data_IF_879760873068
#
_entry.id   IF_879760873068
#
_cell.length_a   1.000
_cell.length_b   1.000
_cell.length_c   1.000
_cell.angle_alpha   90.00
_cell.angle_beta   90.00
_cell.angle_gamma   90.00
#
_symmetry.space_group_name_H-M   'P 1'
#
loop_
_entity.id
_entity.type
_entity.pdbx_description
1 polymer ?
#
# COMPACT_ATOMS: atom_id res chain seq x y z
N UNK A 1 -18.30 0.81 -20.48
CA UNK A 1 -16.87 0.68 -21.22
C UNK A 1 -16.67 1.74 -20.04
N UNK A 2 -15.07 1.87 -20.36
CA UNK A 2 -14.77 3.33 -19.60
C UNK A 2 -13.75 3.88 -21.04
N UNK A 3 -14.14 4.21 -21.71
CA UNK A 3 -13.58 4.86 -23.23
C UNK A 3 -12.76 6.04 -22.99
N UNK A 4 -12.29 6.11 -24.39
CA UNK A 4 -11.39 7.59 -24.14
C UNK A 4 -10.48 7.90 -23.30
N UNK A 5 -9.83 6.74 -22.64
CA UNK A 5 -8.34 6.75 -22.01
C UNK A 5 -7.46 6.21 -22.50
N UNK A 6 -7.04 5.46 -23.24
CA UNK A 6 -5.97 5.23 -24.20
C UNK A 6 -5.23 6.01 -24.47
N UNK A 7 -5.21 7.56 -25.02
CA UNK A 7 -4.10 8.45 -24.82
C UNK A 7 -3.50 9.08 -23.39
N UNK A 8 -4.48 8.43 -22.69
CA UNK A 8 -3.68 8.68 -20.80
C UNK A 8 -3.05 7.30 -20.53
N UNK A 9 -2.81 6.28 -21.08
CA UNK A 9 -2.46 5.10 -20.78
C UNK A 9 -1.01 5.59 -21.44
N UNK A 10 -1.28 5.77 -23.28
CA UNK A 10 0.00 5.81 -24.31
C UNK A 10 0.75 6.99 -23.45
N UNK A 11 0.30 8.40 -23.12
CA UNK A 11 1.30 8.96 -22.24
C UNK A 11 1.66 9.10 -21.17
N UNK A 12 1.38 8.04 -20.47
CA UNK A 12 1.59 7.70 -19.03
C UNK A 12 1.32 8.12 -18.23
N UNK A 13 0.13 8.73 -18.32
CA UNK A 13 -1.22 9.83 -17.41
C UNK A 13 -2.09 8.94 -16.53
N UNK A 14 -1.02 8.11 -15.64
CA UNK A 14 -2.03 7.50 -14.86
C UNK A 14 -2.37 7.73 -13.68
N UNK A 15 -1.78 9.10 -12.69
CA UNK A 15 -2.48 9.91 -12.01
C UNK A 15 -4.12 10.24 -12.55
N UNK A 16 -4.58 10.87 -14.19
CA UNK A 16 -5.56 11.49 -14.11
C UNK A 16 -6.34 10.10 -15.08
N UNK A 17 -6.20 8.61 -15.25
CA UNK A 17 -6.48 7.29 -15.63
C UNK A 17 -7.47 7.47 -14.23
N UNK A 18 -6.36 7.31 -12.82
CA UNK A 18 -6.96 7.07 -11.35
C UNK A 18 -8.28 7.90 -11.31
N UNK A 19 -8.55 8.99 -11.47
CA UNK A 19 -9.37 10.08 -11.66
C UNK A 19 -10.04 9.65 -12.14
N UNK A 20 -10.11 9.56 -13.79
CA UNK A 20 -11.67 8.72 -14.69
C UNK A 20 -11.60 7.59 -13.92
N UNK A 21 -11.34 6.30 -13.85
CA UNK A 21 -12.06 5.26 -13.17
C UNK A 21 -12.61 5.44 -11.96
N UNK A 22 -12.05 6.45 -10.78
CA UNK A 22 -12.52 6.47 -9.18
C UNK A 22 -13.84 7.43 -9.54
N UNK A 23 -13.77 8.25 -10.41
CA UNK A 23 -15.28 9.34 -10.23
C UNK A 23 -16.12 8.17 -11.36
N UNK A 24 -16.10 7.43 -12.28
CA UNK A 24 -16.77 6.57 -13.66
C UNK A 24 -17.73 5.15 -12.17
N UNK A 25 -16.52 4.60 -11.45
CA UNK A 25 -16.93 4.04 -10.08
C UNK A 25 -18.28 4.27 -9.34
N UNK A 26 -17.85 5.81 -8.82
CA UNK A 26 -18.75 6.09 -7.68
C UNK A 26 -19.68 6.95 -8.45
N UNK A 27 -19.95 6.70 -10.07
CA UNK A 27 -21.42 6.68 -10.28
C UNK A 27 -22.08 6.00 -11.04
N UNK A 28 -21.31 4.63 -11.16
CA UNK A 28 -21.84 3.34 -11.52
C UNK A 28 -22.34 2.02 -10.09
N UNK A 29 -23.41 1.68 -10.00
CA UNK A 29 -23.84 0.49 -9.71
C UNK A 29 -22.65 -0.53 -9.49
N UNK A 30 -22.62 -0.48 -7.50
CA UNK A 30 -21.35 -1.94 -7.80
C UNK A 30 -21.48 -3.25 -8.48
N UNK A 31 -22.73 -3.78 -9.10
CA UNK A 31 -22.71 -4.86 -9.63
C UNK A 31 -22.46 -4.79 -10.79
N UNK A 32 -22.19 -3.61 -11.56
CA UNK A 32 -21.88 -3.21 -13.11
C UNK A 32 -20.60 -3.57 -13.40
N UNK A 33 -20.64 -4.38 -14.02
CA UNK A 33 -18.90 -4.93 -14.83
C UNK A 33 -18.41 -3.73 -15.16
N UNK A 34 -17.26 -3.15 -15.02
CA UNK A 34 -16.36 -2.06 -16.06
C UNK A 34 -14.97 -2.72 -16.64
N UNK A 35 -15.22 -2.38 -17.95
CA UNK A 35 -14.46 -2.68 -19.15
C UNK A 35 -13.37 -1.75 -19.04
N UNK A 36 -12.02 -1.21 -18.72
CA UNK A 36 -11.16 -0.18 -19.10
C UNK A 36 -10.93 -0.78 -20.50
N UNK A 37 -11.03 0.19 -21.38
CA UNK A 37 -10.81 -0.04 -22.96
C UNK A 37 -9.34 0.41 -23.75
N UNK A 38 -8.52 -0.24 -23.72
CA UNK A 38 -8.02 -0.61 -24.80
C UNK A 38 -6.65 -0.26 -23.58
N UNK A 39 -6.54 -0.79 -22.65
CA UNK A 39 -6.23 -0.82 -21.38
C UNK A 39 -5.22 -2.20 -21.71
N UNK A 40 -4.25 -2.33 -22.13
CA UNK A 40 -3.72 -3.68 -22.19
C UNK A 40 -1.90 -4.33 -22.26
N UNK A 41 -1.57 -3.07 -21.48
CA UNK A 41 -0.57 -3.38 -20.91
C UNK A 41 -0.42 -3.63 -19.65
N UNK A 42 0.48 -4.84 -19.22
CA UNK A 42 0.38 -5.75 -17.93
C UNK A 42 0.69 -4.92 -16.62
N UNK A 43 1.71 -4.00 -16.92
CA UNK A 43 1.99 -3.29 -15.87
C UNK A 43 1.25 -2.12 -14.69
N UNK A 44 -0.04 -2.09 -15.00
CA UNK A 44 -1.38 -1.23 -14.63
C UNK A 44 -2.40 -2.03 -14.61
N UNK A 45 -1.82 -3.69 -14.43
CA UNK A 45 -3.66 -4.22 -14.30
C UNK A 45 -3.78 -4.18 -12.77
N UNK A 46 -2.49 -4.64 -11.82
CA UNK A 46 -3.08 -4.67 -10.70
C UNK A 46 -3.79 -3.28 -10.03
N UNK A 47 -3.33 -1.98 -10.26
CA UNK A 47 -3.55 -0.88 -10.04
C UNK A 47 -5.48 -0.61 -10.47
N UNK A 48 -5.56 -0.49 -12.07
CA UNK A 48 -6.52 -0.77 -12.47
C UNK A 48 -8.04 -1.70 -11.74
N UNK A 49 -7.63 -2.68 -11.40
CA UNK A 49 -8.22 -3.86 -10.74
C UNK A 49 -8.52 -3.73 -9.34
N UNK A 50 -7.68 -2.92 -8.39
CA UNK A 50 -7.47 -2.41 -7.22
C UNK A 50 -8.39 -0.89 -7.00
N UNK A 51 -8.95 -0.64 -8.67
CA UNK A 51 -10.04 0.51 -8.48
C UNK A 51 -11.00 0.37 -9.17
N UNK A 52 -11.24 -1.31 -9.52
CA UNK A 52 -12.70 -1.68 -9.73
C UNK A 52 -13.17 -2.05 -11.29
N UNK A 53 -11.89 -1.99 -11.84
CA UNK A 53 -11.84 -2.44 -13.29
C UNK A 53 -12.00 -4.07 -13.10
N UNK A 54 -13.09 -4.12 -14.42
CA UNK A 54 -13.53 -6.04 -14.31
C UNK A 54 -12.89 -6.94 -15.46
N UNK A 55 -13.21 -6.11 -17.01
CA UNK A 55 -12.50 -6.09 -18.13
C UNK A 55 -11.29 -5.66 -18.79
N UNK A 56 -10.83 -5.90 -20.04
CA UNK A 56 -9.52 -5.76 -20.11
C UNK A 56 -9.76 -5.95 -21.62
N UNK A 57 -9.30 -4.96 -22.43
CA UNK A 57 -9.03 -6.03 -24.51
C UNK A 57 -7.41 -4.94 -24.49
N UNK A 58 -6.40 -6.09 -25.28
CA UNK A 58 -5.66 -5.44 -25.72
C UNK A 58 -5.47 -5.72 -27.07
N UNK A 59 -5.19 -4.23 -27.69
CA UNK A 59 -4.24 -4.85 -29.23
C UNK A 59 -2.73 -4.52 -29.01
N UNK A 60 -2.25 -3.67 -28.04
CA UNK A 60 -0.99 -3.62 -27.47
C UNK A 60 -0.10 -4.92 -27.77
N UNK A 61 -0.26 -6.11 -27.36
CA UNK A 61 0.04 -7.31 -27.55
C UNK A 61 1.16 -7.21 -28.98
N UNK A 62 0.28 -6.86 -29.89
CA UNK A 62 0.55 -7.34 -31.08
C UNK A 62 1.11 -5.98 -31.66
N UNK A 63 0.61 -5.10 -32.16
CA UNK A 63 0.96 -3.61 -32.16
C UNK A 63 2.55 -3.24 -31.59
N UNK A 64 3.15 -3.76 -30.47
CA UNK A 64 4.07 -3.33 -29.62
C UNK A 64 4.83 -4.63 -30.73
N UNK A 65 4.25 -5.74 -30.58
CA UNK A 65 5.30 -6.90 -31.09
C UNK A 65 6.03 -6.57 -33.13
N UNK A 66 5.10 -6.15 -33.23
CA UNK A 66 5.69 -5.40 -34.75
C UNK A 66 6.39 -4.22 -34.85
N UNK A 67 6.38 -3.35 -33.39
CA UNK A 67 7.30 -2.23 -33.14
C UNK A 67 8.47 -2.92 -32.70
N UNK A 68 9.07 -4.17 -32.43
CA UNK A 68 10.01 -5.26 -31.84
C UNK A 68 10.03 -4.74 -30.26
N UNK A 69 8.87 -4.65 -29.77
CA UNK A 69 8.82 -3.90 -28.22
C UNK A 69 8.01 -5.47 -27.58
N UNK A 70 8.83 -6.06 -26.70
CA UNK A 70 8.97 -6.88 -25.40
C UNK A 70 8.42 -6.75 -24.23
N UNK A 71 7.11 -7.01 -24.01
CA UNK A 71 6.58 -6.34 -22.66
C UNK A 71 6.63 -7.25 -21.19
N UNK A 72 6.54 -6.31 -20.13
CA UNK A 72 7.11 -7.22 -18.86
C UNK A 72 6.05 -6.10 -18.12
N UNK A 73 5.69 -6.98 -16.82
CA UNK A 73 4.94 -6.59 -15.71
C UNK A 73 5.86 -5.18 -15.08
N UNK A 74 6.96 -4.58 -15.20
CA UNK A 74 7.45 -3.39 -15.18
C UNK A 74 7.35 -2.38 -16.28
N UNK A 75 7.27 -3.08 -17.82
CA UNK A 75 7.40 -2.46 -18.55
C UNK A 75 7.66 -2.62 -20.24
N UNK A 76 8.10 -2.38 -20.76
CA UNK A 76 8.64 -1.79 -21.83
C UNK A 76 9.81 -1.97 -22.29
N UNK A 77 10.51 -3.10 -23.48
CA UNK A 77 11.96 -3.22 -23.73
C UNK A 77 11.81 -2.89 -24.91
N UNK A 78 12.46 -2.34 -26.15
CA UNK A 78 12.89 -2.81 -27.20
C UNK A 78 13.97 -4.25 -27.21
N UNK A 79 13.53 -5.24 -28.12
CA UNK A 79 13.92 -6.57 -28.45
C UNK A 79 15.14 -6.35 -28.39
N UNK A 80 15.95 -5.86 -29.26
CA UNK A 80 17.36 -5.40 -29.75
C UNK A 80 18.17 -5.02 -28.29
N UNK A 81 17.57 -4.46 -27.10
CA UNK A 81 18.10 -4.07 -26.38
C UNK A 81 18.40 -4.68 -25.32
N UNK A 82 17.78 -5.86 -25.33
CA UNK A 82 17.93 -6.81 -24.39
C UNK A 82 19.40 -7.74 -25.20
N UNK A 83 19.91 -8.15 -23.43
CA UNK A 83 20.84 -9.11 -23.17
C UNK A 83 20.02 -10.86 -23.10
N UNK A 84 19.16 -10.01 -22.34
CA UNK A 84 18.50 -11.77 -21.71
C UNK A 84 16.70 -11.53 -21.93
N UNK A 85 16.22 -12.39 -22.21
CA UNK A 85 14.97 -12.63 -21.86
C UNK A 85 14.45 -12.80 -20.15
N UNK A 86 14.00 -11.97 -19.98
CA UNK A 86 13.93 -12.27 -18.28
C UNK A 86 12.51 -12.44 -17.83
N UNK A 87 12.02 -13.27 -18.63
CA UNK A 87 11.01 -14.56 -18.59
C UNK A 87 10.95 -15.69 -18.64
N UNK A 88 10.13 -16.80 -18.44
CA UNK A 88 9.87 -17.94 -18.22
C UNK A 88 8.93 -18.61 -19.08
N UNK A 89 8.21 -17.79 -19.97
CA UNK A 89 7.08 -18.24 -20.80
C UNK A 89 7.63 -18.83 -21.81
N UNK A 90 6.58 -20.48 -22.44
CA UNK A 90 7.27 -21.35 -23.29
C UNK A 90 8.05 -20.67 -24.45
N UNK A 91 8.13 -19.16 -24.60
CA UNK A 91 8.73 -18.57 -25.89
C UNK A 91 10.10 -18.28 -25.61
N UNK A 92 10.39 -17.52 -24.12
CA UNK A 92 11.13 -17.52 -23.52
C UNK A 92 12.27 -17.87 -22.82
N UNK A 93 11.99 -19.92 -22.67
CA UNK A 93 12.54 -20.58 -22.07
C UNK A 93 12.90 -21.58 -23.22
N UNK A 94 12.16 -21.21 -24.76
CA UNK A 94 12.97 -21.72 -25.92
C UNK A 94 13.97 -21.44 -26.53
N UNK A 95 13.64 -19.91 -27.12
CA UNK A 95 14.21 -19.22 -28.09
C UNK A 95 15.56 -18.19 -27.54
N UNK A 96 16.34 -17.65 -27.96
CA UNK A 96 17.40 -16.38 -27.64
C UNK A 96 16.42 -15.09 -28.41
N UNK A 97 17.51 -13.87 -27.72
CA UNK A 97 17.30 -12.47 -27.84
C UNK A 97 16.77 -12.51 -29.51
N UNK A 98 17.63 -12.95 -29.92
CA UNK A 98 18.03 -12.81 -31.83
C UNK A 98 16.71 -13.76 -32.44
N UNK A 99 16.64 -14.67 -31.65
CA UNK A 99 15.63 -15.44 -32.69
C UNK A 99 14.12 -14.52 -32.37
N UNK A 100 13.66 -14.08 -31.49
CA UNK A 100 12.65 -13.14 -31.23
C UNK A 100 12.86 -11.61 -31.69
N UNK A 101 14.15 -11.33 -31.84
CA UNK A 101 14.28 -9.77 -32.38
C UNK A 101 14.06 -9.99 -34.21
N UNK A 102 14.21 -11.48 -34.54
CA UNK A 102 13.72 -11.54 -36.20
C UNK A 102 12.02 -12.18 -36.47
N UNK A 103 11.38 -12.27 -35.41
CA UNK A 103 9.71 -12.94 -35.42
C UNK A 103 8.71 -12.19 -34.40
N UNK A 104 8.27 -11.47 -35.36
CA UNK A 104 7.43 -10.32 -34.62
C UNK A 104 6.18 -11.08 -33.75
N UNK A 105 5.88 -12.10 -34.49
CA UNK A 105 5.06 -13.48 -33.61
C UNK A 105 5.52 -14.35 -32.41
N UNK A 106 6.43 -14.51 -31.94
CA UNK A 106 7.19 -15.14 -31.07
C UNK A 106 6.89 -13.83 -30.14
N UNK A 107 7.54 -12.80 -30.48
CA UNK A 107 7.25 -10.96 -29.53
C UNK A 107 5.87 -11.20 -29.26
N UNK A 108 4.05 -11.25 -30.19
CA UNK A 108 3.26 -11.50 -29.41
C UNK A 108 2.78 -12.23 -28.72
N UNK A 109 3.52 -13.10 -28.98
CA UNK A 109 2.69 -14.40 -28.01
C UNK A 109 3.84 -14.76 -26.69
N UNK A 110 5.12 -13.71 -26.58
CA UNK A 110 5.47 -13.56 -24.95
C UNK A 110 4.52 -12.67 -24.67
N UNK A 111 4.51 -11.40 -25.39
CA UNK A 111 3.37 -10.22 -24.96
C UNK A 111 2.07 -10.77 -24.31
N UNK A 112 1.25 -11.78 -24.91
CA UNK A 112 0.29 -11.84 -24.36
C UNK A 112 0.50 -13.29 -23.23
N UNK A 113 1.89 -14.39 -23.19
CA UNK A 113 1.60 -14.77 -21.94
C UNK A 113 1.87 -14.41 -20.89
N UNK A 114 3.04 -12.67 -20.79
CA UNK A 114 3.24 -12.08 -19.30
C UNK A 114 2.01 -11.27 -18.93
N UNK A 115 0.76 -10.80 -20.08
CA UNK A 115 -0.39 -10.23 -19.82
C UNK A 115 -1.39 -11.22 -19.06
N UNK A 116 -1.53 -12.61 -19.69
CA UNK A 116 -2.25 -13.38 -18.67
C UNK A 116 -1.70 -13.98 -17.87
N UNK A 117 -0.41 -14.35 -17.55
CA UNK A 117 0.26 -14.71 -16.11
C UNK A 117 0.31 -13.04 -14.73
N UNK A 118 0.25 -12.11 -15.37
CA UNK A 118 -0.20 -11.00 -14.43
C UNK A 118 -1.36 -11.08 -14.45
N UNK A 119 -2.41 -11.48 -15.27
CA UNK A 119 -4.34 -11.34 -14.70
C UNK A 119 -4.01 -12.72 -13.69
N UNK A 120 -3.22 -13.44 -13.43
CA UNK A 120 -3.46 -14.61 -12.83
C UNK A 120 -3.01 -14.47 -11.76
N UNK A 121 -1.97 -14.20 -11.63
CA UNK A 121 -1.10 -12.98 -10.39
C UNK A 121 -2.34 -11.90 -9.45
N UNK A 122 -2.70 -11.39 -10.26
CA UNK A 122 -3.54 -10.28 -9.44
C UNK A 122 -5.17 -11.14 -9.36
N UNK A 123 -5.51 -12.11 -9.72
CA UNK A 123 -6.83 -13.64 -9.42
C UNK A 123 -6.36 -13.51 -8.16
N UNK A 124 -5.17 -14.53 -7.94
CA UNK A 124 -4.69 -14.98 -7.01
C UNK A 124 -4.20 -14.04 -5.61
N UNK A 125 -4.04 -12.74 -5.92
CA UNK A 125 -3.57 -11.83 -4.80
C UNK A 125 -5.27 -11.08 -4.04
N UNK A 126 -5.76 -11.81 -5.23
CA UNK A 126 -7.03 -10.92 -4.75
C UNK A 126 -7.92 -12.12 -3.35
N UNK A 127 -7.73 -13.51 -4.02
CA UNK A 127 -8.15 -14.49 -3.04
C UNK A 127 -7.38 -14.37 -1.90
N UNK A 128 -6.62 -14.04 -1.80
CA UNK A 128 -5.46 -14.07 -0.84
C UNK A 128 -5.27 -13.19 -0.01
N UNK A 129 -5.89 -11.89 -0.31
CA UNK A 129 -5.98 -10.31 0.02
C UNK A 129 -5.05 -9.78 0.50
N UNK A 130 -4.29 -9.60 -0.87
CA UNK A 130 -2.92 -9.25 -0.82
C UNK A 130 -2.53 -8.37 -2.07
N UNK A 131 -4.02 -7.68 -2.61
CA UNK A 131 -4.27 -7.03 -3.79
C UNK A 131 -3.43 -5.59 -3.77
N UNK A 132 -3.37 -4.90 -2.79
CA UNK A 132 -2.90 -3.63 -2.57
C UNK A 132 -1.43 -3.67 -2.13
N UNK A 133 -0.82 -4.82 -1.63
CA UNK A 133 0.72 -5.27 -1.62
C UNK A 133 0.94 -5.82 -2.83
N UNK A 134 0.76 -5.80 -4.12
CA UNK A 134 0.58 -6.27 -5.80
C UNK A 134 0.58 -4.57 -6.01
N UNK A 135 0.09 -3.95 -6.14
CA UNK A 135 -0.42 -2.91 -6.45
C UNK A 135 0.86 -2.13 -6.05
N UNK A 136 1.41 -1.75 -5.19
CA UNK A 136 2.73 -0.99 -4.07
C UNK A 136 3.77 -1.75 -5.10
N UNK A 137 3.71 -3.00 -5.13
CA UNK A 137 4.94 -3.62 -5.68
C UNK A 137 4.97 -3.04 -7.54
N UNK A 138 4.00 -3.31 -8.11
CA UNK A 138 3.85 -2.83 -9.40
C UNK A 138 4.00 -1.02 -9.81
N UNK A 139 3.56 -0.50 -8.98
CA UNK A 139 3.67 1.00 -9.01
C UNK A 139 4.58 1.54 -9.07
N UNK A 140 5.76 0.72 -8.13
CA UNK A 140 7.46 0.88 -8.29
C UNK A 140 7.85 0.94 -9.41
N UNK A 141 7.28 0.50 -10.41
CA UNK A 141 8.17 -0.16 -11.98
C UNK A 141 8.20 1.27 -12.59
N UNK A 142 7.48 2.52 -12.64
CA UNK A 142 7.67 3.76 -12.83
C UNK A 142 7.87 5.31 -12.47
N UNK A 143 7.74 5.90 -12.19
CA UNK A 143 7.40 7.20 -11.53
C UNK A 143 6.02 7.72 -11.48
N UNK A 144 5.45 7.83 -13.46
CA UNK A 144 3.77 7.83 -13.43
C UNK A 144 3.45 6.91 -12.45
N UNK A 145 3.56 5.74 -12.84
CA UNK A 145 2.56 4.65 -11.95
C UNK A 145 3.08 5.02 -10.57
N UNK A 146 3.66 4.95 -9.42
CA UNK A 146 3.59 5.43 -8.47
C UNK A 146 2.90 7.06 -8.60
N UNK A 147 2.78 7.65 -9.43
CA UNK A 147 1.89 9.09 -9.00
C UNK A 147 0.32 8.39 -9.11
N UNK A 148 0.20 7.47 -9.93
CA UNK A 148 -1.12 6.98 -9.78
C UNK A 148 -1.29 6.61 -8.64
N UNK A 149 -0.75 5.58 -8.02
CA UNK A 149 -0.86 5.03 -6.35
C UNK A 149 -1.15 5.92 -5.71
N UNK A 150 -0.61 7.46 -5.51
CA UNK A 150 -0.12 8.20 -4.54
C UNK A 150 -1.57 8.82 -4.84
N UNK A 151 -2.25 9.24 -6.29
CA UNK A 151 -3.78 9.52 -6.17
C UNK A 151 -4.95 8.44 -5.84
N UNK A 152 -4.40 7.22 -5.75
CA UNK A 152 -5.19 6.34 -5.39
C UNK A 152 -5.33 6.41 -4.32
N UNK A 153 -4.61 6.45 -3.07
CA UNK A 153 -4.55 6.57 -1.92
C UNK A 153 -5.15 7.51 -1.37
N UNK A 154 -5.39 9.00 -1.76
CA UNK A 154 -6.19 9.63 -1.68
C UNK A 154 -7.71 9.85 -2.16
N UNK A 155 -8.11 8.67 -2.51
CA UNK A 155 -9.57 8.18 -2.53
C UNK A 155 -9.60 7.07 -1.42
N UNK A 156 -8.95 6.65 -0.26
CA UNK A 156 -9.16 6.00 0.84
C UNK A 156 -10.32 6.15 1.22
N UNK A 157 -10.82 7.28 1.27
CA UNK A 157 -12.23 7.22 2.25
C UNK A 157 -13.53 6.93 1.23
N UNK A 158 -13.35 6.54 -0.12
CA UNK A 158 -14.54 5.68 -0.76
C UNK A 158 -13.95 4.33 -1.17
N UNK A 159 -12.61 4.06 -0.70
CA UNK A 159 -12.04 2.36 -0.98
C UNK A 159 -12.40 2.11 -0.08
N UNK A 160 -11.93 2.76 0.96
CA UNK A 160 -12.46 1.70 2.75
C UNK A 160 -13.56 1.32 2.92
N UNK A 161 -14.52 2.10 2.27
CA UNK A 161 -16.10 2.03 2.30
C UNK A 161 -16.38 0.42 1.60
N UNK A 162 -15.96 0.01 0.53
CA UNK A 162 -16.22 -1.12 -0.16
C UNK A 162 -15.04 -2.28 -0.09
N UNK A 163 -13.91 -2.04 0.82
CA UNK A 163 -12.74 -3.20 0.96
C UNK A 163 -13.46 -3.81 2.23
N UNK A 164 -12.52 -5.42 1.86
CA UNK A 164 -13.63 -6.51 2.94
C UNK A 164 -12.37 -6.37 3.95
N UNK A 165 -12.65 -6.37 5.12
CA UNK A 165 -11.91 -7.35 6.50
C UNK A 165 -12.30 -8.69 6.77
N UNK A 166 -11.59 -9.43 7.00
CA UNK A 166 -10.35 -9.25 7.01
C UNK A 166 -9.71 -10.08 6.01
N UNK A 167 -8.36 -9.82 5.70
CA UNK A 167 -7.98 -10.09 4.69
C UNK A 167 -6.25 -10.61 5.05
N UNK A 168 -5.00 -10.95 4.02
CA UNK A 168 -3.65 -11.34 4.65
C UNK A 168 -3.07 -10.24 5.56
N UNK A 169 -2.06 -10.50 6.10
CA UNK A 169 -1.14 -9.56 6.56
C UNK A 169 -0.97 -8.48 5.65
N UNK A 170 -1.26 -6.92 6.64
CA UNK A 170 -0.75 -5.95 5.70
C UNK A 170 0.86 -5.70 6.13
N UNK A 171 1.34 -5.54 4.58
CA UNK A 171 2.60 -4.77 4.87
C UNK A 171 3.09 -3.22 4.45
N UNK A 172 3.56 -2.63 5.47
CA UNK A 172 3.90 -1.38 5.20
C UNK A 172 5.35 -1.53 4.22
N UNK A 173 4.99 -0.94 2.98
CA UNK A 173 6.29 -0.66 1.73
C UNK A 173 6.36 0.66 1.43
N UNK A 174 5.85 1.76 1.81
CA UNK A 174 6.30 3.23 1.27
C UNK A 174 5.23 3.81 2.30
N UNK A 175 5.04 4.98 2.39
CA UNK A 175 4.52 6.19 2.68
C UNK A 175 3.07 5.75 1.90
N UNK A 176 2.51 5.67 0.94
CA UNK A 176 1.32 5.08 0.82
C UNK A 176 0.46 4.12 1.16
N UNK A 177 1.30 3.19 2.11
CA UNK A 177 0.86 2.36 2.80
C UNK A 177 -0.20 2.75 4.30
N UNK A 178 0.84 3.73 4.64
CA UNK A 178 0.17 5.22 5.98
C UNK A 178 -1.27 5.10 5.25
N UNK A 179 -1.71 5.86 4.11
CA UNK A 179 -2.59 6.14 3.75
C UNK A 179 -3.66 5.06 2.86
N UNK A 180 -3.66 3.86 2.98
CA UNK A 180 -4.32 2.68 2.71
C UNK A 180 -5.95 2.84 3.09
N UNK A 181 -7.10 2.08 2.98
CA UNK A 181 -7.71 1.48 3.88
C UNK A 181 -7.98 1.30 5.19
N UNK A 182 -6.97 0.46 5.50
CA UNK A 182 -6.79 -0.18 6.95
C UNK A 182 -6.51 0.79 7.73
N UNK A 183 -5.74 1.78 7.58
CA UNK A 183 -5.52 3.19 8.11
C UNK A 183 -6.51 4.14 8.24
N UNK A 184 -7.22 4.18 7.36
CA UNK A 184 -8.55 5.01 7.06
C UNK A 184 -9.37 4.56 8.14
N UNK A 185 -10.06 3.07 8.23
CA UNK A 185 -10.87 2.13 8.52
C UNK A 185 -10.29 2.57 10.29
N UNK A 186 -9.42 2.73 10.55
CA UNK A 186 -9.02 2.62 12.10
C UNK A 186 -8.29 4.14 12.65
N UNK A 187 -8.39 4.84 11.78
CA UNK A 187 -8.46 5.90 12.36
C UNK A 187 -10.17 6.36 12.78
N UNK A 188 -11.48 5.89 11.71
CA UNK A 188 -12.49 6.09 11.95
C UNK A 188 -12.77 5.27 13.44
N UNK A 189 -12.21 4.57 13.50
CA UNK A 189 -12.55 3.23 15.07
C UNK A 189 -12.03 4.21 15.95
N UNK A 190 -11.10 4.89 16.13
CA UNK A 190 -10.39 5.82 17.19
C UNK A 190 -11.88 6.55 17.67
N UNK A 191 -12.66 7.15 17.35
CA UNK A 191 -14.34 7.60 17.69
C UNK A 191 -14.95 6.34 18.49
N UNK A 192 -14.34 5.42 18.41
CA UNK A 192 -15.76 4.21 18.95
C UNK A 192 -15.12 3.95 20.25
N UNK A 193 -13.61 4.08 20.81
CA UNK A 193 -13.47 3.55 22.03
C UNK A 193 -14.02 4.76 23.26
N UNK A 194 -14.39 4.41 24.46
CA UNK A 194 -15.04 4.89 25.30
C UNK A 194 -14.11 4.72 26.37
N UNK A 195 -13.23 5.48 26.59
CA UNK A 195 -11.59 5.18 27.47
C UNK A 195 -11.88 6.17 28.88
N UNK A 196 -12.38 5.57 29.83
CA UNK A 196 -12.17 6.41 31.13
C UNK A 196 -11.22 5.60 31.90
N UNK A 197 -10.48 6.89 32.98
CA UNK A 197 -9.12 5.95 33.97
C UNK A 197 -7.98 6.13 33.18
N UNK A 198 -7.17 5.66 33.30
CA UNK A 198 -5.63 5.61 32.99
C UNK A 198 -5.54 4.73 31.95
N UNK A 199 -4.81 5.13 31.05
CA UNK A 199 -4.87 4.70 29.68
C UNK A 199 -2.75 4.99 29.57
N UNK A 200 -2.41 3.72 29.14
CA UNK A 200 -0.85 3.44 28.84
C UNK A 200 -0.97 3.07 27.37
N UNK A 201 -0.03 4.09 26.63
CA UNK A 201 0.70 3.94 25.05
C UNK A 201 1.83 3.69 25.29
N UNK A 202 2.33 2.37 25.05
CA UNK A 202 3.40 2.16 24.86
C UNK A 202 3.77 1.19 24.04
N UNK A 203 5.46 1.03 23.51
CA UNK A 203 5.93 0.29 22.04
C UNK A 203 5.70 -1.69 22.48
N UNK A 204 5.31 -2.48 21.61
CA UNK A 204 5.02 -3.91 21.51
C UNK A 204 5.93 -4.31 22.27
N UNK A 205 6.88 -4.18 22.73
CA UNK A 205 8.17 -5.48 23.52
C UNK A 205 8.71 -4.11 24.51
N UNK A 206 7.82 -3.14 25.04
CA UNK A 206 8.24 -2.81 26.23
C UNK A 206 7.38 -3.46 27.36
N UNK A 207 8.21 -3.62 28.36
CA UNK A 207 7.76 -4.75 29.33
C UNK A 207 7.01 -3.44 30.47
N UNK A 208 6.36 -3.76 31.20
CA UNK A 208 5.38 -2.84 32.11
C UNK A 208 5.52 -3.89 33.33
N UNK A 209 6.22 -3.37 34.83
CA UNK A 209 5.74 -3.84 36.19
C UNK A 209 5.09 -3.91 36.19
N UNK A 210 4.17 -2.89 36.15
CA UNK A 210 3.15 -2.45 36.95
C UNK A 210 2.04 -2.65 36.02
N UNK A 211 1.31 -3.68 35.75
CA UNK A 211 0.02 -3.62 34.73
C UNK A 211 -1.22 -3.12 35.15
N UNK A 212 -1.48 -3.12 36.52
CA UNK A 212 -1.99 -2.97 37.36
C UNK A 212 -2.51 -1.38 37.82
N UNK A 213 -1.54 -0.67 37.91
CA UNK A 213 -1.89 0.74 37.71
C UNK A 213 -2.43 1.48 36.62
N UNK A 214 -3.33 0.69 35.51
CA UNK A 214 -3.62 1.04 34.08
C UNK A 214 -5.20 0.74 34.02
N UNK A 215 -5.94 0.90 33.52
CA UNK A 215 -6.98 0.73 33.52
C UNK A 215 -7.39 0.14 31.94
N UNK A 216 -6.38 0.59 31.36
CA UNK A 216 -6.59 0.38 30.00
C UNK A 216 -4.82 0.07 29.14
N UNK A 217 -4.71 -0.78 28.64
CA UNK A 217 -2.86 -1.01 28.11
C UNK A 217 -3.22 -1.18 26.49
N UNK A 218 -2.36 0.25 25.24
CA UNK A 218 -2.54 0.27 24.41
C UNK A 218 -0.97 -0.18 23.91
N UNK A 219 -1.06 -0.69 22.68
CA UNK A 219 0.63 -0.73 21.61
C UNK A 219 0.10 0.36 20.75
N UNK A 220 1.43 1.07 20.60
CA UNK A 220 1.66 2.19 20.02
C UNK A 220 2.57 1.41 17.96
N UNK A 221 1.86 1.53 17.38
CA UNK A 221 2.68 0.68 15.78
C UNK A 221 2.66 2.24 14.63
N UNK A 222 3.48 2.29 14.50
CA UNK A 222 3.16 2.98 13.02
C UNK A 222 2.62 2.19 11.78
N UNK A 223 2.05 2.73 10.78
CA UNK A 223 0.91 4.26 10.68
C UNK A 223 -0.46 4.11 11.51
N UNK A 224 -0.65 2.98 12.57
CA UNK A 224 -1.64 2.68 12.94
C UNK A 224 -2.41 3.58 14.36
N UNK A 225 -1.18 4.06 15.02
CA UNK A 225 -0.92 4.74 15.88
C UNK A 225 -1.53 3.80 17.41
N UNK A 226 -2.26 3.86 18.09
CA UNK A 226 -2.47 3.40 19.38
C UNK A 226 -4.01 2.86 19.59
N UNK A 227 -3.64 1.15 20.34
CA UNK A 227 -4.98 0.07 20.01
C UNK A 227 -4.43 -0.89 20.75
N UNK A 228 -5.82 -1.08 21.24
CA UNK A 228 -5.15 -2.41 22.04
C UNK A 228 -4.63 -3.69 22.24
N UNK A 229 -3.69 -3.79 23.41
CA UNK A 229 -2.59 -4.60 23.40
C UNK A 229 -3.07 -5.72 22.91
N UNK A 230 -4.55 -6.12 23.19
CA UNK A 230 -4.88 -7.80 23.29
C UNK A 230 -5.26 -8.13 21.49
N UNK A 231 -5.53 -6.99 20.60
CA UNK A 231 -5.36 -7.25 19.28
C UNK A 231 -4.21 -7.36 18.39
N UNK A 232 -2.97 -7.10 19.35
CA UNK A 232 -1.71 -7.25 18.39
C UNK A 232 -1.65 -8.41 17.58
N UNK A 233 -2.31 -9.41 17.81
CA UNK A 233 -2.24 -10.60 16.26
C UNK A 233 -3.25 -10.80 15.96
N UNK A 234 -4.34 -9.62 15.82
CA UNK A 234 -5.19 -9.77 14.73
C UNK A 234 -5.16 -8.89 13.95
N UNK A 235 -5.87 -8.82 12.43
CA UNK A 235 -5.53 -7.93 10.97
C UNK A 235 -6.31 -6.50 11.73
N UNK A 236 -6.06 -5.15 11.34
CA UNK A 236 -4.49 -4.94 10.42
C UNK A 236 -3.26 -5.01 11.71
N UNK A 237 -3.64 -5.06 12.55
CA UNK A 237 -2.37 -4.64 13.48
C UNK A 237 -1.40 -5.91 14.03
N UNK A 238 -1.08 -7.17 13.53
CA UNK A 238 -0.68 -8.06 12.86
C UNK A 238 0.28 -7.64 11.59
N UNK A 239 0.11 -6.37 11.34
CA UNK A 239 0.84 -6.21 9.89
C UNK A 239 2.62 -6.30 10.50
N UNK A 240 2.81 -6.16 9.30
CA UNK A 240 4.71 -6.45 9.06
C UNK A 240 4.97 -4.59 8.85
N UNK A 241 5.73 -4.33 9.96
CA UNK A 241 6.36 -2.90 10.08
C UNK A 241 7.64 -2.88 10.22
N UNK A 242 8.78 -3.72 9.58
CA UNK A 242 9.89 -3.27 10.01
C UNK A 242 10.81 -2.02 9.46
N UNK A 243 10.47 -0.86 8.69
CA UNK A 243 10.90 0.25 8.42
C UNK A 243 10.06 1.37 8.19
N UNK A 244 10.19 2.21 9.57
CA UNK A 244 9.21 3.05 8.93
C UNK A 244 9.51 4.61 8.63
N UNK A 245 8.68 5.53 7.78
CA UNK A 245 9.61 6.71 7.50
C UNK A 245 9.05 7.14 7.96
N UNK A 246 9.08 9.18 8.25
CA UNK A 246 8.60 9.94 8.58
C UNK A 246 6.89 10.01 8.47
N UNK A 247 6.40 9.88 7.12
CA UNK A 247 4.56 9.86 7.11
C UNK A 247 3.95 8.44 8.25
N UNK A 248 4.35 7.80 8.46
CA UNK A 248 3.86 6.49 8.86
C UNK A 248 4.30 7.20 10.50
N UNK A 249 5.23 7.72 10.69
CA UNK A 249 4.85 7.98 12.30
C UNK A 249 4.02 9.19 12.60
N UNK A 250 4.10 10.05 11.27
CA UNK A 250 3.33 11.32 11.56
C UNK A 250 1.72 10.55 11.80
N UNK A 251 1.47 10.40 11.13
CA UNK A 251 -0.34 9.19 11.13
C UNK A 251 -0.16 8.72 11.74
N UNK A 252 0.34 7.87 12.68
CA UNK A 252 0.58 7.41 14.09
C UNK A 252 0.49 8.26 14.94
N UNK A 253 0.86 9.12 15.21
CA UNK A 253 0.82 10.22 16.22
C UNK A 253 -0.54 10.97 16.00
N UNK A 254 -0.94 11.42 14.34
CA UNK A 254 -2.41 12.24 14.11
C UNK A 254 -3.71 10.97 14.90
N UNK A 255 -3.43 9.55 14.45
CA UNK A 255 -4.33 8.88 14.95
C UNK A 255 -4.66 8.53 16.58
N UNK A 256 -3.11 8.74 17.52
CA UNK A 256 -3.18 8.67 18.79
C UNK A 256 -3.68 10.69 19.51
N UNK A 257 -3.51 11.49 18.62
CA UNK A 257 -3.82 12.84 18.57
C UNK A 257 -5.51 12.62 19.41
N UNK A 258 -6.41 11.95 17.99
CA UNK A 258 -7.57 11.96 18.23
C UNK A 258 -7.98 11.29 18.35
N UNK A 259 -7.65 9.83 19.03
CA UNK A 259 -7.95 8.51 20.56
C UNK A 259 -8.11 9.76 21.64
N UNK A 260 -7.01 10.66 21.75
CA UNK A 260 -6.77 11.20 23.40
C UNK A 260 -8.45 12.49 23.12
N UNK A 261 -7.79 13.02 22.01
CA UNK A 261 -9.35 14.08 21.78
C UNK A 261 -10.75 13.22 21.81
N UNK A 262 -10.99 11.95 21.28
CA UNK A 262 -11.99 11.45 21.64
C UNK A 262 -12.31 10.94 22.83
N UNK A 263 -11.72 11.08 23.81
CA UNK A 263 -11.63 10.23 25.11
C UNK A 263 -11.42 11.16 26.06
N UNK A 264 -11.66 12.68 26.35
CA UNK A 264 -11.61 13.54 27.63
C UNK A 264 -11.43 13.09 28.57
N UNK A 265 -12.11 12.03 29.22
CA UNK A 265 -12.54 11.29 30.45
C UNK A 265 -11.53 10.63 30.85
N UNK A 266 -10.45 10.18 30.26
CA UNK A 266 -9.49 9.36 30.17
C UNK A 266 -7.82 10.05 30.31
N UNK A 267 -7.20 9.53 31.40
CA UNK A 267 -5.39 10.41 31.99
C UNK A 267 -4.65 9.64 30.77
N UNK A 268 -4.09 10.03 29.70
CA UNK A 268 -3.19 9.04 28.68
C UNK A 268 -2.14 9.73 28.82
N UNK A 269 -0.98 8.02 29.61
CA UNK A 269 0.30 8.19 29.74
C UNK A 269 1.20 8.00 28.23
N UNK A 270 1.82 8.06 27.67
CA UNK A 270 2.81 7.79 26.31
C UNK A 270 3.82 7.66 26.90
N UNK A 271 4.40 6.31 26.94
CA UNK A 271 6.02 6.11 27.20
C UNK A 271 6.29 6.40 25.76
N UNK A 272 7.45 7.12 25.53
CA UNK A 272 7.33 7.60 24.07
C UNK A 272 9.01 6.85 23.65
N UNK A 273 8.79 6.02 22.58
CA UNK A 273 9.29 5.44 21.81
C UNK A 273 10.83 6.23 21.67
N UNK A 274 12.14 5.97 21.95
CA UNK A 274 13.37 6.15 22.20
C UNK A 274 13.70 6.68 20.24
N UNK A 275 13.07 6.18 19.65
CA UNK A 275 13.05 6.59 17.88
C UNK A 275 12.23 7.69 17.42
N UNK A 276 11.63 8.22 18.43
CA UNK A 276 10.68 9.19 17.92
C UNK A 276 11.67 10.67 18.18
N UNK A 277 11.53 11.15 17.34
CA UNK A 277 12.23 12.67 17.79
C UNK A 277 11.38 13.30 18.60
N UNK A 278 12.04 14.55 19.51
CA UNK A 278 11.03 15.07 20.24
C UNK A 278 9.97 16.06 20.13
N UNK A 279 10.46 16.65 18.56
CA UNK A 279 9.74 18.03 18.20
C UNK A 279 9.09 16.84 17.73
N UNK A 280 8.88 15.97 17.34
CA UNK A 280 7.28 15.24 17.02
C UNK A 280 6.21 15.57 18.25
N UNK A 281 6.58 14.96 19.32
CA UNK A 281 6.23 14.53 21.08
C UNK A 281 5.71 16.51 21.35
N UNK A 282 6.65 17.00 20.85
CA UNK A 282 6.35 18.80 21.49
C UNK A 282 5.61 18.70 21.11
N UNK A 283 4.90 18.29 19.74
CA UNK A 283 3.10 18.76 18.45
C UNK A 283 2.42 18.42 19.43
N UNK A 284 2.52 16.93 19.62
CA UNK A 284 1.57 16.01 20.20
C UNK A 284 0.79 16.44 21.36
N UNK A 285 1.52 17.40 22.46
CA UNK A 285 1.60 17.75 23.68
C UNK A 285 0.11 19.28 23.25
N UNK A 286 0.65 19.69 22.14
CA UNK A 286 -0.48 20.93 22.09
C UNK A 286 -1.84 20.95 21.72
N UNK A 287 -2.04 19.10 21.36
CA UNK A 287 -3.41 18.59 21.24
C UNK A 287 -3.97 17.81 21.78
N UNK A 288 -3.20 17.57 22.95
CA UNK A 288 -3.59 16.59 23.75
C UNK A 288 -3.27 16.80 25.65
N UNK A 289 -4.42 17.97 25.91
CA UNK A 289 -4.08 18.40 27.20
C UNK A 289 -3.74 17.24 28.56
N UNK A 290 -4.21 16.23 28.03
CA UNK A 290 -4.96 14.79 29.40
C UNK A 290 -3.36 14.07 28.76
N UNK A 291 -2.57 14.29 28.07
CA UNK A 291 -1.36 13.25 28.39
C UNK A 291 -0.02 13.84 28.17
N UNK A 292 0.25 12.44 29.49
CA UNK A 292 1.66 12.66 30.13
C UNK A 292 2.16 11.95 29.37
N UNK A 293 3.81 12.42 29.22
CA UNK A 293 4.57 12.17 28.19
C UNK A 293 5.82 11.17 29.30
N UNK A 294 5.96 9.93 29.28
CA UNK A 294 6.79 9.30 30.25
C UNK A 294 8.18 9.31 29.08
N UNK A 295 9.73 9.64 29.57
CA UNK A 295 11.17 9.53 28.55
C UNK A 295 11.16 7.96 28.68
N UNK A 296 11.99 7.99 27.93
CA UNK A 296 12.53 6.51 28.22
C UNK A 296 13.62 6.36 29.71
N UNK A 297 13.72 5.20 30.22
CA UNK A 297 14.84 5.16 31.04
C UNK A 297 16.02 5.51 30.37
N UNK A 298 16.64 6.17 30.70
CA UNK A 298 18.50 6.16 30.91
C UNK A 298 19.08 4.84 30.85
N UNK A 299 18.82 3.99 31.42
CA UNK A 299 18.78 2.36 31.94
C UNK A 299 18.64 1.46 31.02
N UNK A 300 19.64 0.98 29.86
CA UNK A 300 19.69 -0.11 28.85
C UNK A 300 18.88 0.16 27.41
N UNK A 301 20.18 1.05 26.86
CA UNK A 301 20.65 0.18 25.18
C UNK A 301 21.39 1.04 24.60
N UNK A 302 22.57 0.01 24.49
CA UNK A 302 23.89 0.00 23.51
C UNK A 302 23.24 -0.21 22.18
N UNK A 303 23.70 0.42 21.37
CA UNK A 303 23.19 1.04 19.69
C UNK A 303 24.18 -0.12 19.29
N UNK A 304 23.31 -1.34 19.10
CA UNK A 304 23.56 -2.51 17.66
C UNK A 304 23.10 -1.90 16.68
N UNK A 305 24.36 -1.95 15.52
CA UNK A 305 24.08 -1.66 14.39
C UNK A 305 24.39 -0.49 13.89
N UNK A 306 25.43 0.71 14.14
CA UNK A 306 26.05 1.27 12.97
C UNK A 306 25.80 0.71 11.45
N UNK A 307 24.66 0.91 10.49
CA UNK A 307 25.13 0.59 9.40
C UNK A 307 25.87 2.15 8.56
N UNK A 308 27.31 1.93 8.88
CA UNK A 308 28.06 3.06 7.78
C UNK A 308 27.94 2.30 6.72
N UNK A 309 27.53 2.82 5.32
CA UNK A 309 28.58 2.36 3.85
C UNK A 309 28.67 3.85 3.85
N UNK A 310 29.77 3.64 3.71
CA UNK A 310 30.58 4.20 1.94
C UNK A 310 30.35 3.52 0.97
#
# INVERSE_FOLDING_TARGET
PLGAVVPLMESYRYRDLVWVIVASKQGLPPAAPVHLFGAGHPMMFALAVALGCDLFDSAAYALYAKDGRYMTDRGTYHIQDLRYLPCSCPICSTHTVGELASDEGLIARHNLYVSFEEMRLVKQCIRDGALWELVEQRCRAHPNLLAGLKAAVNHSDWIERLDRMPKSTFFYSGPESARRSEIRRFERYQTRFDLKGKVLIKEKNDTIENFSDFDYVMDFKPPFGAYPALLRETYPFNAEVTVWDHEAVLVALENVTRLIQCNPDANFTFKKPTWIPEKLIKELKKYAHNLTVQLPDNSSTTPTDSCDYE
#
